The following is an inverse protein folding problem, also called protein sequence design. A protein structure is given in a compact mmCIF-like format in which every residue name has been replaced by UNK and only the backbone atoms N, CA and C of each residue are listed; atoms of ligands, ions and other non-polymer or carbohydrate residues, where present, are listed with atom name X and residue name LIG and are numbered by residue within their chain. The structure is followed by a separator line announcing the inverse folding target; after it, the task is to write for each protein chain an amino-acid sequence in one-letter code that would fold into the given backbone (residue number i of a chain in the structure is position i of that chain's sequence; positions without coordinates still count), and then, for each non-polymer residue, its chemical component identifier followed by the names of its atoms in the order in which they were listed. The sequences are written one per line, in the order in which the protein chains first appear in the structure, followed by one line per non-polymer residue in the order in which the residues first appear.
data_IF_535288297501
#
_entry.id   IF_535288297501
#
_cell.length_a   1.000
_cell.length_b   1.000
_cell.length_c   1.000
_cell.angle_alpha   90.00
_cell.angle_beta   90.00
_cell.angle_gamma   90.00
#
_symmetry.space_group_name_H-M   'P 1'
#
loop_
_entity.id
_entity.type
_entity.pdbx_description
1 polymer ?
#
# COMPACT_ATOMS: atom_id res chain seq x y z
N UNK A 1 27.42 3.77 -24.24
CA UNK A 1 26.27 3.09 -24.30
C UNK A 1 25.71 3.14 -23.55
N UNK A 2 24.78 3.72 -23.33
CA UNK A 2 23.73 3.95 -22.44
C UNK A 2 22.78 2.78 -22.98
N UNK A 3 22.61 1.88 -22.09
CA UNK A 3 21.64 0.40 -21.90
C UNK A 3 20.32 1.74 -21.29
N UNK A 4 19.68 1.67 -21.99
CA UNK A 4 18.16 2.11 -21.84
C UNK A 4 17.23 1.24 -20.97
N UNK A 5 17.37 1.57 -19.83
CA UNK A 5 16.67 0.79 -18.48
C UNK A 5 14.95 0.56 -18.99
N UNK A 6 14.59 -0.75 -19.59
CA UNK A 6 13.90 -1.29 -19.92
C UNK A 6 12.73 -0.42 -18.92
N UNK A 7 11.88 0.51 -19.07
CA UNK A 7 10.64 0.91 -18.11
C UNK A 7 10.11 -0.65 -17.59
N UNK A 8 9.66 -0.08 -16.33
CA UNK A 8 9.24 -1.40 -15.64
C UNK A 8 7.55 -0.69 -16.03
N UNK A 9 6.30 -1.67 -16.09
CA UNK A 9 5.54 -1.75 -15.98
C UNK A 9 5.05 -1.52 -14.99
N UNK A 10 4.19 -0.30 -14.47
CA UNK A 10 3.42 -0.18 -13.12
C UNK A 10 2.35 -0.64 -13.06
N UNK A 11 2.50 -1.50 -12.01
CA UNK A 11 1.30 -2.13 -11.29
C UNK A 11 0.37 -1.30 -10.15
N UNK A 12 -0.60 -1.44 -10.32
CA UNK A 12 -1.88 -0.57 -9.42
C UNK A 12 -2.57 -2.26 -8.98
N UNK A 13 -3.17 -2.10 -7.33
CA UNK A 13 -3.53 -3.02 -6.70
C UNK A 13 -5.08 -2.26 -6.68
N UNK A 14 -6.20 -2.82 -7.01
CA UNK A 14 -7.94 -2.58 -6.49
C UNK A 14 -7.63 -3.20 -4.82
N UNK A 15 -7.87 -2.77 -4.01
CA UNK A 15 -8.85 -3.73 -2.94
C UNK A 15 -9.82 -3.02 -2.27
N UNK A 16 -10.43 -3.39 -1.35
CA UNK A 16 -11.61 -3.13 -0.53
C UNK A 16 -12.83 -4.15 -0.54
N UNK A 17 -13.46 -3.89 0.43
CA UNK A 17 -14.68 -4.63 1.17
C UNK A 17 -15.68 -5.24 -0.06
N UNK A 18 -16.55 -5.91 0.06
CA UNK A 18 -17.56 -6.57 -0.47
C UNK A 18 -18.50 -5.29 -0.63
N UNK A 19 -18.76 -5.48 -2.43
CA UNK A 19 -20.00 -4.04 -2.16
C UNK A 19 -19.36 -2.73 -2.58
N UNK A 20 -18.11 -2.63 -2.11
CA UNK A 20 -17.51 -1.33 -2.15
C UNK A 20 -17.77 -0.29 -4.15
N UNK A 21 -17.98 -1.29 -4.71
CA UNK A 21 -17.34 -0.79 -6.27
C UNK A 21 -16.28 -1.08 -7.03
N UNK A 22 -15.52 -2.01 -6.49
CA UNK A 22 -13.80 -2.52 -7.07
C UNK A 22 -14.43 -2.84 -8.62
N UNK A 23 -15.21 -4.08 -8.59
CA UNK A 23 -15.46 -4.05 -10.46
C UNK A 23 -16.23 -2.56 -11.32
N UNK A 24 -17.13 -1.71 -10.61
CA UNK A 24 -17.23 -0.57 -11.64
C UNK A 24 -16.14 0.43 -11.64
N UNK A 25 -15.06 0.66 -10.58
CA UNK A 25 -14.11 1.01 -10.55
C UNK A 25 -13.14 0.68 -11.85
N UNK A 26 -12.82 -0.56 -11.61
CA UNK A 26 -12.07 -1.52 -13.02
C UNK A 26 -12.37 -0.57 -13.95
N UNK A 27 -13.63 -1.24 -14.40
CA UNK A 27 -14.40 -1.08 -15.76
C UNK A 27 -14.48 0.46 -16.56
N UNK A 28 -14.65 1.58 -15.59
CA UNK A 28 -14.52 2.60 -15.33
C UNK A 28 -12.95 3.24 -15.83
N UNK A 29 -12.10 2.82 -15.00
CA UNK A 29 -10.57 3.33 -15.29
C UNK A 29 -10.07 2.41 -17.15
N UNK A 30 -10.38 1.30 -17.12
CA UNK A 30 -10.33 0.70 -18.58
C UNK A 30 -11.04 1.99 -19.77
N UNK A 31 -12.34 1.89 -19.46
CA UNK A 31 -12.86 2.77 -20.39
C UNK A 31 -12.79 4.21 -20.38
N UNK A 32 -11.59 4.96 -19.60
CA UNK A 32 -11.43 5.96 -19.15
C UNK A 32 -10.24 6.56 -20.02
N UNK A 33 -9.41 5.36 -20.48
CA UNK A 33 -8.06 5.64 -20.73
C UNK A 33 -8.01 4.01 -22.01
N UNK A 34 -8.29 4.27 -23.14
CA UNK A 34 -8.82 3.90 -24.60
C UNK A 34 -7.29 3.33 -24.74
N UNK A 35 -6.18 4.34 -24.77
CA UNK A 35 -5.06 4.29 -25.12
C UNK A 35 -4.19 3.48 -24.70
N UNK A 36 -4.58 3.15 -23.56
CA UNK A 36 -3.75 2.24 -22.22
C UNK A 36 -3.89 0.75 -22.22
N UNK A 37 -3.09 -0.36 -23.21
CA UNK A 37 -2.84 -1.98 -23.37
C UNK A 37 -2.88 -2.43 -21.47
N UNK A 38 -3.97 -2.72 -20.71
CA UNK A 38 -3.88 -3.15 -19.54
C UNK A 38 -4.03 -4.85 -19.45
N UNK A 39 -2.98 -5.12 -18.85
CA UNK A 39 -3.16 -6.91 -18.06
C UNK A 39 -3.94 -6.54 -17.28
N UNK A 40 -4.93 -7.44 -17.10
CA UNK A 40 -6.17 -7.42 -15.84
C UNK A 40 -6.03 -9.18 -15.22
N UNK A 41 -5.82 -9.47 -13.60
CA UNK A 41 -5.99 -10.42 -12.86
C UNK A 41 -6.74 -9.99 -12.05
N UNK A 42 -8.06 -10.32 -12.32
CA UNK A 42 -9.49 -10.44 -11.31
C UNK A 42 -9.02 -11.98 -9.97
N UNK A 43 -9.25 -11.85 -9.04
CA UNK A 43 -9.65 -13.02 -8.13
C UNK A 43 -10.37 -13.06 -7.15
N UNK A 44 -11.82 -13.06 -8.15
CA UNK A 44 -13.11 -13.08 -7.52
C UNK A 44 -13.74 -14.30 -8.22
N UNK A 45 -14.04 -15.20 -7.25
CA UNK A 45 -15.23 -16.27 -7.64
C UNK A 45 -16.74 -15.27 -7.79
N UNK A 46 -16.97 -15.25 -9.35
CA UNK A 46 -18.74 -15.06 -9.39
C UNK A 46 -19.18 -15.05 -10.90
N UNK A 47 -19.25 -15.88 -10.99
CA UNK A 47 -20.33 -16.22 -12.49
C UNK A 47 -20.92 -14.96 -13.13
N UNK A 48 -19.99 -14.17 -14.24
CA UNK A 48 -20.36 -13.22 -14.91
C UNK A 48 -19.79 -14.17 -15.98
N UNK A 49 -20.30 -14.99 -16.68
CA UNK A 49 -19.57 -15.04 -18.57
C UNK A 49 -19.97 -13.51 -19.24
N UNK A 50 -19.11 -12.58 -19.22
CA UNK A 50 -18.92 -11.83 -20.41
C UNK A 50 -19.51 -12.11 -21.15
N UNK A 51 -20.80 -12.04 -21.92
CA UNK A 51 -21.31 -12.45 -23.20
C UNK A 51 -20.49 -11.81 -24.19
N UNK A 52 -20.58 -12.26 -25.08
CA UNK A 52 -19.54 -12.08 -26.33
C UNK A 52 -19.01 -10.95 -26.79
N UNK A 53 -19.17 -10.01 -25.68
CA UNK A 53 -19.42 -8.27 -27.03
C UNK A 53 -18.58 -7.48 -25.89
N UNK A 54 -18.30 -7.86 -24.99
CA UNK A 54 -16.58 -6.34 -24.15
C UNK A 54 -15.60 -6.96 -24.13
N UNK A 55 -15.10 -7.55 -24.83
CA UNK A 55 -13.57 -7.42 -24.94
C UNK A 55 -13.70 -7.71 -26.56
N UNK A 56 -13.58 -6.90 -27.22
CA UNK A 56 -13.82 -6.41 -28.81
C UNK A 56 -13.24 -4.91 -29.06
N UNK A 57 -12.14 -4.94 -28.77
CA UNK A 57 -10.99 -3.57 -28.68
C UNK A 57 -9.70 -3.49 -29.28
N UNK A 58 -9.59 -4.63 -30.00
CA UNK A 58 -7.92 -4.73 -30.69
C UNK A 58 -7.27 -5.02 -29.44
N UNK A 59 -6.79 -5.68 -29.20
CA UNK A 59 -5.38 -6.48 -28.47
C UNK A 59 -5.16 -6.87 -26.79
N UNK A 60 -6.45 -6.70 -26.42
CA UNK A 60 -6.30 -6.81 -25.02
C UNK A 60 -6.27 -8.14 -24.52
N UNK A 61 -5.22 -8.41 -23.63
CA UNK A 61 -4.76 -9.29 -22.56
C UNK A 61 -5.24 -10.02 -21.40
N UNK A 62 -6.79 -9.75 -21.72
CA UNK A 62 -7.10 -9.88 -19.99
C UNK A 62 -6.89 -11.40 -19.76
N UNK A 63 -6.40 -11.45 -18.77
CA UNK A 63 -6.01 -12.91 -18.01
C UNK A 63 -6.96 -13.45 -16.70
N UNK A 64 -8.05 -13.99 -17.09
CA UNK A 64 -8.71 -14.34 -15.80
C UNK A 64 -8.28 -15.70 -15.13
N UNK A 65 -7.82 -15.14 -13.89
CA UNK A 65 -7.29 -16.63 -13.11
C UNK A 65 -8.50 -17.50 -12.69
N UNK A 66 -8.00 -18.50 -13.52
CA UNK A 66 -9.43 -19.83 -13.30
C UNK A 66 -8.79 -20.75 -12.63
N UNK A 67 -9.60 -21.12 -11.50
CA UNK A 67 -9.36 -22.39 -10.42
C UNK A 67 -9.05 -21.48 -8.89
N UNK A 68 -9.79 -21.19 -7.84
CA UNK A 68 -9.65 -22.27 -6.68
C UNK A 68 -9.73 -21.86 -5.45
N UNK A 69 -10.69 -21.67 -3.93
CA UNK A 69 -10.46 -21.44 -3.37
C UNK A 69 -8.94 -21.48 -2.88
N UNK A 70 -8.55 -21.09 -1.76
CA UNK A 70 -7.60 -21.10 -0.80
C UNK A 70 -7.03 -20.28 -0.31
N UNK A 71 -7.16 -19.56 0.94
CA UNK A 71 -6.84 -18.40 1.62
C UNK A 71 -5.16 -18.66 2.02
N UNK A 72 -4.56 -19.47 1.45
CA UNK A 72 -3.08 -20.01 1.51
C UNK A 72 -2.27 -20.01 0.01
N UNK A 73 -2.93 -20.14 -0.87
CA UNK A 73 -2.25 -20.63 -1.83
C UNK A 73 -2.28 -19.27 -2.98
N UNK A 74 -2.44 -18.16 -2.39
CA UNK A 74 -2.50 -16.79 -3.56
C UNK A 74 -1.11 -16.23 -3.82
N UNK A 75 -0.40 -16.20 -3.33
CA UNK A 75 1.15 -16.24 -3.37
C UNK A 75 1.93 -16.82 -4.38
N UNK A 76 1.49 -17.93 -4.45
CA UNK A 76 2.14 -19.03 -5.29
C UNK A 76 1.16 -19.11 -6.86
N UNK A 77 0.44 -19.15 -7.16
CA UNK A 77 -0.41 -18.83 -8.27
C UNK A 77 -0.27 -17.62 -8.53
N UNK A 78 -0.66 -16.50 -8.28
CA UNK A 78 -0.19 -14.84 -8.65
C UNK A 78 1.06 -15.15 -8.70
N UNK A 79 2.49 -15.76 -8.60
CA UNK A 79 3.87 -15.99 -8.82
C UNK A 79 3.68 -16.34 -9.67
N UNK A 80 3.28 -17.56 -10.61
CA UNK A 80 3.12 -18.21 -11.68
C UNK A 80 2.85 -17.31 -12.85
N UNK A 81 1.86 -16.38 -12.56
CA UNK A 81 0.53 -15.84 -13.03
C UNK A 81 1.88 -14.37 -13.59
N UNK A 82 2.43 -13.97 -12.94
CA UNK A 82 3.46 -13.03 -12.79
C UNK A 82 4.71 -13.49 -13.65
N UNK A 83 5.07 -14.66 -13.54
CA UNK A 83 6.43 -14.86 -14.07
C UNK A 83 6.14 -15.12 -15.60
N UNK A 84 4.50 -15.75 -16.19
CA UNK A 84 4.34 -16.26 -17.29
C UNK A 84 4.17 -14.86 -17.99
N UNK A 85 3.83 -13.59 -17.79
CA UNK A 85 3.64 -12.47 -18.22
C UNK A 85 5.11 -11.70 -18.59
N UNK A 86 6.19 -12.30 -17.37
CA UNK A 86 7.51 -11.65 -17.95
C UNK A 86 8.19 -12.68 -19.04
N UNK A 87 7.98 -14.16 -18.93
CA UNK A 87 8.31 -14.73 -20.19
C UNK A 87 7.41 -14.72 -21.31
N UNK A 88 6.59 -14.24 -21.52
CA UNK A 88 5.86 -14.00 -22.88
C UNK A 88 5.84 -12.36 -23.62
N UNK A 89 6.63 -11.56 -22.71
CA UNK A 89 7.43 -10.36 -23.51
C UNK A 89 5.86 -9.55 -24.15
N UNK A 90 4.85 -9.93 -23.08
CA UNK A 90 3.32 -9.55 -23.80
C UNK A 90 3.25 -7.92 -23.81
N UNK A 91 2.82 -7.03 -24.37
CA UNK A 91 2.88 -5.65 -25.15
C UNK A 91 1.57 -5.07 -24.40
N UNK A 92 2.05 -4.97 -23.17
CA UNK A 92 0.82 -4.05 -21.78
C UNK A 92 1.55 -2.81 -21.12
N UNK A 93 1.25 -1.95 -21.05
CA UNK A 93 1.25 -0.42 -20.63
C UNK A 93 1.09 -0.80 -19.12
N UNK A 94 0.48 -1.01 -18.25
CA UNK A 94 0.32 -1.28 -17.38
C UNK A 94 -0.72 -2.76 -16.70
N UNK A 95 -0.43 -2.97 -15.61
CA UNK A 95 -0.81 -3.77 -14.83
C UNK A 95 -1.93 -3.80 -13.98
N UNK A 96 -2.96 -4.01 -14.05
CA UNK A 96 -4.19 -4.23 -12.30
C UNK A 96 -4.60 -5.57 -12.21
N UNK A 97 -4.69 -5.41 -10.98
CA UNK A 97 -5.07 -6.74 -9.96
C UNK A 97 -6.06 -6.02 -9.17
N UNK A 98 -7.27 -6.88 -9.32
CA UNK A 98 -8.16 -6.84 -9.01
C UNK A 98 -8.49 -8.07 -7.63
N UNK A 99 -7.87 -7.68 -6.18
CA UNK A 99 -8.40 -8.59 -4.99
C UNK A 99 -10.08 -8.66 -4.48
N UNK A 100 -10.11 -9.55 -4.55
CA UNK A 100 -11.50 -10.47 -3.88
C UNK A 100 -11.38 -9.19 -2.88
N UNK A 101 -12.92 -9.19 -2.30
CA UNK A 101 -13.80 -8.34 -0.78
C UNK A 101 -13.09 -8.77 0.14
N UNK A 102 -12.38 -9.98 0.45
CA UNK A 102 -11.88 -10.34 1.43
C UNK A 102 -10.43 -10.91 1.62
N UNK A 103 -9.71 -10.61 0.42
CA UNK A 103 -8.10 -10.77 0.00
C UNK A 103 -7.17 -9.66 0.69
N UNK A 104 -6.16 -10.02 1.46
CA UNK A 104 -5.20 -9.46 1.96
C UNK A 104 -4.09 -8.78 0.91
N UNK A 105 -4.42 -7.68 0.98
CA UNK A 105 -3.56 -6.92 -0.21
C UNK A 105 -2.23 -7.24 0.20
N UNK A 106 -1.69 -7.01 0.99
CA UNK A 106 -0.53 -6.90 1.38
C UNK A 106 0.52 -8.65 0.79
N UNK A 107 -0.56 -9.47 0.59
CA UNK A 107 0.02 -10.97 0.02
C UNK A 107 0.18 -10.56 -1.23
N UNK A 108 -0.63 -9.90 -2.02
CA UNK A 108 -0.04 -9.81 -3.45
C UNK A 108 1.17 -8.45 -4.01
N UNK A 109 1.09 -7.62 -3.21
CA UNK A 109 2.08 -6.57 -3.07
C UNK A 109 3.11 -7.23 -2.75
N UNK A 110 3.38 -8.33 -1.63
CA UNK A 110 4.77 -8.70 -1.56
C UNK A 110 5.18 -9.85 -2.71
N UNK A 111 4.21 -9.97 -3.39
CA UNK A 111 5.34 -10.65 -5.41
C UNK A 111 5.99 -9.76 -5.59
N UNK A 112 5.46 -8.12 -5.66
CA UNK A 112 6.34 -7.39 -6.16
C UNK A 112 7.53 -6.86 -5.67
N UNK A 113 7.96 -7.46 -4.32
CA UNK A 113 9.19 -7.22 -3.63
C UNK A 113 9.91 -8.38 -3.43
N UNK A 114 9.64 -10.08 -3.27
CA UNK A 114 9.85 -10.81 -3.01
C UNK A 114 10.54 -11.32 -4.19
N UNK A 115 10.41 -11.49 -5.47
CA UNK A 115 10.67 -12.43 -6.78
C UNK A 115 11.53 -11.44 -7.76
N UNK A 116 12.57 -11.49 -7.92
CA UNK A 116 13.48 -10.46 -8.81
C UNK A 116 13.13 -10.86 -10.12
N UNK A 117 12.51 -11.75 -10.79
CA UNK A 117 12.35 -11.69 -12.16
C UNK A 117 10.89 -11.28 -12.38
N UNK A 118 10.10 -10.87 -11.50
CA UNK A 118 9.01 -9.88 -11.13
C UNK A 118 9.18 -8.56 -11.15
N UNK A 119 10.10 -8.13 -10.20
CA UNK A 119 10.53 -6.97 -10.36
C UNK A 119 11.73 -6.81 -10.98
N UNK A 120 12.22 -7.09 -12.28
CA UNK A 120 13.04 -6.76 -13.54
C UNK A 120 12.10 -6.35 -14.19
N UNK A 121 10.67 -6.41 -14.47
CA UNK A 121 9.39 -6.27 -15.16
C UNK A 121 8.62 -5.30 -14.69
N UNK A 122 8.16 -5.41 -13.72
CA UNK A 122 6.95 -4.64 -12.91
C UNK A 122 7.44 -3.90 -11.66
N UNK A 123 6.55 -2.69 -11.85
CA UNK A 123 7.17 -1.74 -10.14
C UNK A 123 5.89 -1.58 -10.01
N UNK A 124 5.70 -1.97 -8.35
CA UNK A 124 4.10 -1.23 -7.82
C UNK A 124 4.05 0.34 -7.83
N UNK A 125 3.42 0.76 -8.38
CA UNK A 125 3.10 2.20 -8.46
C UNK A 125 2.02 2.61 -6.91
N UNK A 126 0.84 1.59 -6.59
CA UNK A 126 0.23 2.13 -5.28
C UNK A 126 -0.96 0.93 -5.36
N UNK A 127 -1.52 1.15 -4.13
CA UNK A 127 -2.66 0.23 -3.64
C UNK A 127 -3.93 1.26 -3.82
N UNK A 128 -4.84 1.02 -4.28
CA UNK A 128 -6.14 1.47 -4.12
C UNK A 128 -7.02 0.88 -3.01
N UNK A 129 -7.70 1.50 -2.45
CA UNK A 129 -9.12 0.87 -1.71
C UNK A 129 -10.14 1.48 -1.54
N UNK A 130 -10.94 0.68 -2.18
CA UNK A 130 -12.26 1.32 -2.13
C UNK A 130 -13.17 1.35 -0.84
N UNK A 131 -13.88 2.15 -0.01
CA UNK A 131 -14.69 2.24 0.72
C UNK A 131 -15.71 2.64 0.66
N UNK A 132 -16.57 1.82 1.07
CA UNK A 132 -18.35 2.12 1.26
C UNK A 132 -18.48 3.23 2.70
N UNK A 133 -18.64 4.39 1.94
CA UNK A 133 -19.15 5.46 2.96
C UNK A 133 -20.25 4.78 3.64
N UNK A 134 -21.05 4.70 3.28
CA UNK A 134 -22.91 4.10 3.58
C UNK A 134 -22.29 3.28 4.84
N UNK A 135 -21.45 2.22 5.11
CA UNK A 135 -21.55 1.16 5.49
C UNK A 135 -20.67 0.64 6.23
N UNK A 136 -18.93 1.89 6.30
CA UNK A 136 -17.73 1.84 6.82
C UNK A 136 -17.97 1.12 8.64
N UNK A 137 -18.13 1.95 9.02
CA UNK A 137 -18.57 1.62 11.04
C UNK A 137 -18.48 0.13 11.09
N UNK A 138 -20.07 0.10 10.15
CA UNK A 138 -20.63 -1.33 10.36
C UNK A 138 -19.31 -2.39 9.77
N UNK A 139 -19.47 -2.20 8.75
CA UNK A 139 -17.58 -2.98 8.16
C UNK A 139 -16.27 -3.49 9.13
N UNK A 140 -15.81 -2.25 9.59
CA UNK A 140 -14.96 -2.35 10.49
C UNK A 140 -15.77 -3.20 11.81
N UNK A 141 -16.96 -2.80 12.38
CA UNK A 141 -17.34 -3.73 13.35
C UNK A 141 -17.57 -5.08 13.48
N UNK A 142 -17.89 -5.27 12.57
CA UNK A 142 -18.21 -6.85 12.15
C UNK A 142 -17.11 -7.34 11.23
N UNK A 143 -16.29 -7.09 10.80
CA UNK A 143 -14.89 -7.57 10.07
C UNK A 143 -13.80 -6.76 10.14
N UNK A 144 -13.59 -6.38 11.08
CA UNK A 144 -12.33 -5.59 11.98
C UNK A 144 -11.13 -5.94 11.33
N UNK A 145 -10.76 -6.78 11.14
CA UNK A 145 -9.24 -7.54 10.47
C UNK A 145 -9.25 -7.23 9.02
N UNK A 146 -10.23 -7.48 8.22
CA UNK A 146 -9.79 -7.57 6.96
C UNK A 146 -10.00 -6.24 6.26
N UNK A 147 -11.01 -5.31 6.49
CA UNK A 147 -11.41 -4.11 6.23
C UNK A 147 -10.10 -2.75 6.46
N UNK A 148 -9.86 -3.37 7.65
CA UNK A 148 -8.58 -2.34 8.83
C UNK A 148 -7.32 -2.33 8.16
N UNK A 149 -7.09 -3.75 7.27
CA UNK A 149 -5.77 -3.96 6.83
C UNK A 149 -6.38 -3.78 5.34
N UNK A 150 -6.91 -3.78 4.61
CA UNK A 150 -7.09 -3.20 3.15
C UNK A 150 -6.87 -1.72 3.45
N UNK A 151 -7.50 -0.71 4.65
CA UNK A 151 -7.65 0.36 4.75
C UNK A 151 -5.86 0.94 5.42
N UNK A 152 -5.21 -0.15 5.65
CA UNK A 152 -4.15 0.43 6.46
C UNK A 152 -2.66 0.13 5.52
N UNK A 153 -3.17 -1.02 4.53
CA UNK A 153 -2.40 -1.34 3.23
C UNK A 153 -2.24 0.11 2.33
N UNK A 154 -3.54 0.50 1.76
CA UNK A 154 -3.62 1.35 0.84
C UNK A 154 -2.76 2.99 0.91
N UNK A 155 -2.44 3.12 -0.36
CA UNK A 155 -2.02 4.46 -0.92
C UNK A 155 -2.89 5.65 -0.83
N UNK A 156 -3.90 4.84 -1.25
CA UNK A 156 -4.81 6.05 -1.83
C UNK A 156 -6.43 4.98 -1.06
N UNK A 157 -7.08 5.75 -0.53
CA UNK A 157 -8.39 5.43 -0.20
C UNK A 157 -9.84 5.92 -0.77
N UNK A 158 -10.34 5.46 -1.90
CA UNK A 158 -11.15 6.31 -2.70
C UNK A 158 -12.95 6.09 -1.63
N UNK A 159 -13.27 6.57 -0.82
CA UNK A 159 -14.96 6.56 0.02
C UNK A 159 -15.66 6.79 -1.12
N UNK A 160 -16.37 6.14 -1.65
CA UNK A 160 -17.23 5.33 -2.56
C UNK A 160 -18.68 5.86 -2.01
N UNK A 161 -19.68 5.70 -2.39
CA UNK A 161 -20.88 6.11 -2.47
C UNK A 161 -21.67 7.32 -1.52
N UNK A 162 -20.89 8.07 -1.72
CA UNK A 162 -21.21 9.66 -0.84
C UNK A 162 -22.40 10.19 -1.27
N UNK A 163 -23.12 9.68 -2.17
CA UNK A 163 -24.45 10.26 -2.86
C UNK A 163 -25.47 9.57 -1.64
N UNK A 164 -25.15 8.93 -1.01
CA UNK A 164 -26.25 7.94 -0.03
C UNK A 164 -26.28 7.85 1.44
N UNK A 165 -25.34 9.13 1.81
CA UNK A 165 -25.13 9.59 2.96
C UNK A 165 -24.93 11.70 2.74
N UNK A 166 -25.42 11.60 4.17
CA UNK A 166 -25.19 13.28 4.43
C UNK A 166 -23.27 13.68 5.04
N UNK A 167 -23.30 14.99 4.38
CA UNK A 167 -21.58 15.03 4.48
C UNK A 167 -21.16 15.04 5.97
N UNK A 168 -21.83 15.04 6.95
CA UNK A 168 -21.39 14.91 8.42
C UNK A 168 -21.21 13.33 8.23
N UNK A 169 -21.62 12.74 8.11
CA UNK A 169 -21.12 10.82 7.75
C UNK A 169 -19.81 10.75 6.46
N UNK A 170 -19.91 11.85 5.58
CA UNK A 170 -18.42 11.50 4.94
C UNK A 170 -17.58 12.25 5.75
N UNK A 171 -17.37 13.07 6.41
CA UNK A 171 -16.63 13.84 7.18
C UNK A 171 -16.35 12.83 8.12
N UNK A 172 -17.12 12.23 8.70
CA UNK A 172 -16.74 11.25 9.92
C UNK A 172 -15.85 9.72 9.20
N UNK A 173 -16.48 9.08 8.79
CA UNK A 173 -15.90 8.18 7.66
C UNK A 173 -14.34 8.48 6.80
N UNK A 174 -13.82 9.62 7.20
CA UNK A 174 -12.75 10.64 6.27
C UNK A 174 -12.19 10.54 7.27
N UNK A 175 -12.43 10.79 8.80
CA UNK A 175 -11.63 10.83 9.65
C UNK A 175 -11.09 9.24 10.12
N UNK A 176 -12.33 8.83 10.46
CA UNK A 176 -11.69 7.23 10.81
C UNK A 176 -10.76 6.67 9.76
N UNK A 177 -10.97 6.84 8.07
CA UNK A 177 -9.82 6.31 7.23
C UNK A 177 -8.29 6.75 7.50
N UNK A 178 -8.49 8.32 7.78
CA UNK A 178 -7.08 8.30 8.28
C UNK A 178 -6.96 8.53 10.04
N UNK A 179 -7.40 8.00 10.59
CA UNK A 179 -6.74 7.91 11.95
C UNK A 179 -6.44 6.59 11.82
N UNK A 180 -6.60 5.47 10.77
CA UNK A 180 -5.92 4.11 10.89
C UNK A 180 -5.02 4.31 9.83
N UNK A 181 -4.95 5.15 8.49
CA UNK A 181 -4.14 5.46 7.81
C UNK A 181 -3.49 6.75 7.54
N UNK A 182 -2.64 7.29 8.08
CA UNK A 182 -2.06 8.74 8.05
C UNK A 182 -1.51 8.66 6.51
N UNK A 183 -0.96 7.73 6.34
CA UNK A 183 -0.12 7.87 4.40
C UNK A 183 -0.81 8.20 3.13
N UNK A 184 -2.54 7.62 3.65
CA UNK A 184 -3.49 7.71 2.64
C UNK A 184 -3.90 8.98 1.84
N UNK A 185 -3.83 9.29 0.53
CA UNK A 185 -4.26 9.67 -0.28
C UNK A 185 -6.00 9.76 -0.16
N UNK A 186 -6.69 10.61 0.83
CA UNK A 186 -8.35 9.85 0.82
C UNK A 186 -8.87 11.42 -0.15
N UNK A 187 -10.05 10.33 -1.09
CA UNK A 187 -10.51 10.81 -1.79
C UNK A 187 -12.21 10.34 -2.01
N UNK A 188 -13.08 11.50 -1.76
CA UNK A 188 -14.48 11.24 -2.29
C UNK A 188 -15.37 10.80 -3.04
N UNK A 189 -15.91 10.62 -3.49
CA UNK A 189 -16.83 9.98 -4.48
C UNK A 189 -17.60 9.20 -4.57
N UNK A 190 -18.12 9.31 -5.71
CA UNK A 190 -20.05 8.33 -6.09
C UNK A 190 -19.96 7.82 -7.76
N UNK A 191 -20.33 6.39 -7.53
CA UNK A 191 -20.74 5.37 -8.97
C UNK A 191 -19.08 4.87 -9.46
N UNK A 192 -18.18 4.57 -8.28
CA UNK A 192 -16.37 4.82 -8.71
C UNK A 192 -15.86 5.99 -9.59
N UNK A 193 -16.79 7.18 -9.44
CA UNK A 193 -16.02 8.18 -10.09
C UNK A 193 -15.06 9.42 -9.24
N UNK A 194 -14.09 9.69 -9.41
CA UNK A 194 -13.17 10.20 -7.98
C UNK A 194 -12.28 11.11 -8.74
N UNK A 195 -12.56 12.71 -8.30
CA UNK A 195 -11.68 14.03 -9.08
C UNK A 195 -10.35 14.04 -8.04
N UNK A 196 -9.38 14.63 -9.16
CA UNK A 196 -7.94 14.81 -8.30
C UNK A 196 -6.94 14.01 -8.04
N UNK A 197 -7.54 12.94 -8.48
CA UNK A 197 -6.18 11.37 -8.13
C UNK A 197 -6.15 10.97 -9.57
N UNK A 198 -5.22 10.12 -9.88
CA UNK A 198 -4.28 9.45 -10.85
C UNK A 198 -4.08 8.01 -10.53
N UNK A 199 -5.27 6.97 -10.72
CA UNK A 199 -5.03 6.01 -10.26
C UNK A 199 -4.18 5.20 -10.93
N UNK A 200 -3.64 5.24 -11.98
CA UNK A 200 -2.39 4.95 -12.77
C UNK A 200 -1.22 5.38 -13.02
N UNK A 201 -0.84 6.34 -11.68
CA UNK A 201 0.23 7.27 -11.40
C UNK A 201 0.10 7.70 -10.11
N UNK A 202 0.19 6.74 -9.02
CA UNK A 202 0.01 7.15 -7.53
C UNK A 202 1.36 7.33 -7.44
N UNK A 203 2.52 7.14 -7.65
CA UNK A 203 3.77 7.15 -7.35
C UNK A 203 4.14 6.79 -5.81
N UNK A 204 3.35 5.84 -5.34
CA UNK A 204 3.24 5.75 -3.73
C UNK A 204 4.49 5.16 -3.40
N UNK A 205 4.64 4.46 -3.99
CA UNK A 205 6.28 3.63 -3.40
C UNK A 205 7.70 4.57 -4.19
N UNK A 206 7.61 5.84 -4.65
CA UNK A 206 8.57 6.42 -5.05
C UNK A 206 9.29 7.34 -3.70
N UNK A 207 10.18 7.59 -3.61
CA UNK A 207 10.72 8.06 -2.38
C UNK A 207 10.64 9.26 -2.39
N UNK A 208 10.60 10.57 -2.77
CA UNK A 208 9.73 11.91 -2.74
C UNK A 208 8.07 12.05 -2.28
N UNK A 209 7.43 10.69 -2.85
CA UNK A 209 6.02 10.84 -2.43
C UNK A 209 6.71 10.37 -0.72
N UNK A 210 7.36 9.52 -0.31
CA UNK A 210 7.06 8.91 1.04
C UNK A 210 7.37 10.16 1.53
N UNK A 211 8.59 10.71 1.36
CA UNK A 211 8.75 11.96 2.43
C UNK A 211 7.99 13.07 2.70
N UNK A 212 7.53 13.41 1.74
CA UNK A 212 6.26 14.63 1.56
C UNK A 212 5.37 14.41 2.76
N UNK A 213 4.63 13.17 2.56
CA UNK A 213 3.97 12.20 3.17
C UNK A 213 3.89 12.01 4.91
N UNK A 214 5.37 11.99 5.44
CA UNK A 214 5.83 11.47 5.96
C UNK A 214 6.18 12.84 7.06
N UNK A 215 6.56 14.06 6.35
CA UNK A 215 6.48 15.19 6.81
C UNK A 215 5.23 15.80 7.01
N UNK A 216 3.86 16.05 6.60
CA UNK A 216 2.69 16.12 7.24
C UNK A 216 2.00 14.95 8.74
N UNK A 217 3.07 14.28 8.95
CA UNK A 217 2.10 13.58 9.46
C UNK A 217 2.89 13.64 11.42
N UNK A 218 1.56 14.44 11.60
CA UNK A 218 1.37 15.00 12.96
C UNK A 218 0.77 13.94 14.24
N UNK A 219 1.27 13.91 15.10
CA UNK A 219 0.71 13.34 16.22
C UNK A 219 -0.63 13.02 16.94
N UNK A 220 -1.18 12.77 15.65
CA UNK A 220 -3.24 12.50 16.10
C UNK A 220 -3.48 11.21 16.41
N UNK A 221 -3.54 11.41 17.80
CA UNK A 221 -4.11 10.11 19.01
C UNK A 221 -5.79 10.31 18.43
N UNK A 222 -6.13 9.50 17.98
CA UNK A 222 -7.39 8.64 18.45
C UNK A 222 -8.29 7.73 18.60
N UNK A 223 -8.22 7.59 19.81
CA UNK A 223 -7.81 6.18 20.25
C UNK A 223 -9.49 5.45 19.80
N UNK A 224 -10.53 5.67 19.22
CA UNK A 224 -11.39 5.18 18.78
C UNK A 224 -11.64 3.49 18.15
N UNK A 225 -10.93 2.89 17.70
CA UNK A 225 -10.32 1.70 17.50
C UNK A 225 -9.32 0.60 18.27
N UNK A 226 -9.19 -0.13 18.18
CA UNK A 226 -8.50 -1.78 18.50
C UNK A 226 -7.39 -1.73 17.44
N UNK A 227 -7.26 -0.85 16.31
CA UNK A 227 -6.40 -0.75 15.07
C UNK A 227 -6.37 0.54 15.54
N UNK A 228 -4.59 0.79 15.57
CA UNK A 228 -4.06 2.35 15.56
C UNK A 228 -3.24 2.31 14.61
N UNK A 229 -3.01 3.60 14.26
CA UNK A 229 -1.74 4.10 13.63
C UNK A 229 -0.46 4.66 15.01
N UNK A 230 0.60 4.34 14.75
CA UNK A 230 1.63 5.00 16.21
C UNK A 230 2.59 4.89 15.34
N UNK A 231 2.75 6.70 15.55
CA UNK A 231 4.00 7.28 14.81
C UNK A 231 5.17 7.80 16.11
N UNK A 232 6.17 7.65 15.73
CA UNK A 232 7.22 7.88 16.80
C UNK A 232 8.36 8.61 15.13
N UNK A 233 8.83 9.42 16.25
CA UNK A 233 9.88 10.66 16.05
C UNK A 233 11.27 10.87 16.99
N UNK A 234 12.46 10.84 16.34
CA UNK A 234 13.58 10.94 16.91
C UNK A 234 14.87 11.62 16.05
N UNK A 235 15.35 12.65 17.02
CA UNK A 235 16.30 13.61 16.36
C UNK A 235 17.52 13.00 16.21
N UNK A 236 17.89 12.02 16.96
CA UNK A 236 19.09 11.27 17.37
C UNK A 236 19.08 10.35 16.44
N UNK A 237 20.14 9.95 15.41
CA UNK A 237 20.41 8.92 14.49
C UNK A 237 20.59 7.68 14.82
N UNK A 238 20.27 6.53 13.68
CA UNK A 238 19.68 5.83 14.12
C UNK A 238 21.44 4.71 13.82
N UNK A 239 21.45 3.53 14.53
CA UNK A 239 22.74 2.40 14.07
C UNK A 239 22.02 1.87 13.19
N UNK A 240 22.46 1.70 12.04
CA UNK A 240 21.83 0.76 10.54
C UNK A 240 21.53 -0.86 11.15
N UNK A 241 22.83 -1.25 11.62
CA UNK A 241 23.35 -2.48 11.68
C UNK A 241 21.99 -3.02 13.02
N UNK A 242 22.10 -2.16 13.98
CA UNK A 242 21.36 -2.47 15.12
C UNK A 242 19.29 -2.11 14.48
N UNK A 243 19.32 -1.47 13.94
CA UNK A 243 17.99 -1.46 13.17
C UNK A 243 17.21 -2.49 12.21
N UNK A 244 18.21 -2.68 11.55
CA UNK A 244 17.74 -4.02 10.25
C UNK A 244 18.04 -4.91 11.12
N UNK A 245 18.12 -5.84 11.93
CA UNK A 245 18.28 -6.75 13.10
C UNK A 245 17.44 -6.47 13.20
N UNK A 246 16.63 -5.25 14.37
CA UNK A 246 15.69 -5.51 15.41
C UNK A 246 14.01 -5.89 14.12
N UNK A 247 14.32 -4.96 12.80
CA UNK A 247 13.43 -5.00 11.70
C UNK A 247 12.98 -6.47 10.96
N UNK A 248 13.83 -6.96 11.11
CA UNK A 248 13.93 -7.91 10.80
C UNK A 248 13.27 -9.17 11.82
N UNK A 249 13.74 -9.49 12.60
CA UNK A 249 13.46 -9.97 14.05
C UNK A 249 11.94 -9.71 14.37
N UNK A 250 11.49 -8.32 13.96
CA UNK A 250 10.00 -7.93 14.98
C UNK A 250 8.59 -8.45 13.45
N UNK A 251 9.54 -8.24 11.97
CA UNK A 251 8.84 -8.66 10.95
C UNK A 251 8.52 -9.96 10.55
N UNK A 252 9.30 -10.99 11.56
CA UNK A 252 9.59 -12.59 11.05
C UNK A 252 9.21 -13.00 12.42
N UNK A 253 9.20 -12.88 13.53
CA UNK A 253 9.26 -13.26 14.66
C UNK A 253 7.69 -13.16 15.07
N UNK A 254 8.02 -11.08 15.37
CA UNK A 254 6.94 -10.67 16.66
C UNK A 254 6.03 -9.83 15.67
N UNK A 255 5.92 -10.45 14.55
CA UNK A 255 4.82 -9.54 13.52
C UNK A 255 3.09 -9.48 13.45
N UNK A 256 2.80 -9.91 14.63
CA UNK A 256 1.62 -10.35 14.92
C UNK A 256 0.78 -9.12 15.71
N UNK A 257 0.04 -8.52 14.59
CA UNK A 257 -1.35 -7.05 14.35
C UNK A 257 -0.05 -6.14 13.53
N UNK A 258 0.75 -6.10 13.22
CA UNK A 258 1.66 -5.23 12.39
C UNK A 258 1.24 -5.38 10.71
N UNK A 259 0.62 -4.32 10.00
CA UNK A 259 0.23 -4.62 8.95
C UNK A 259 1.10 -3.58 7.86
N UNK A 260 1.37 -2.48 8.31
CA UNK A 260 2.17 -2.06 7.52
C UNK A 260 3.14 -1.15 8.12
N UNK A 261 4.63 -0.60 7.60
CA UNK A 261 5.06 0.42 8.82
C UNK A 261 5.75 1.04 7.43
N UNK A 262 6.16 2.68 7.52
CA UNK A 262 6.40 3.24 6.54
C UNK A 262 7.53 4.27 7.58
N UNK A 263 8.57 4.73 7.43
CA UNK A 263 9.10 5.98 7.71
C UNK A 263 10.24 6.04 6.64
N UNK A 264 10.22 7.63 7.18
CA UNK A 264 12.23 8.05 7.03
C UNK A 264 12.78 8.15 8.21
N UNK A 265 14.45 7.66 7.74
CA UNK A 265 15.01 7.11 8.67
C UNK A 265 16.98 8.23 9.07
N UNK A 266 17.23 8.33 9.56
CA UNK A 266 18.39 9.01 10.05
C UNK A 266 19.42 8.35 10.38
N UNK A 267 19.69 7.73 9.58
CA UNK A 267 21.46 6.62 10.05
C UNK A 267 22.69 7.27 9.94
N UNK A 268 23.31 7.31 11.08
CA UNK A 268 24.93 8.05 11.95
C UNK A 268 25.25 8.04 10.55
N UNK A 269 25.81 7.14 9.61
CA UNK A 269 26.73 7.61 8.59
C UNK A 269 26.19 8.11 6.88
N UNK A 270 24.53 8.31 7.15
CA UNK A 270 24.33 8.64 5.49
C UNK A 270 24.07 10.42 5.60
N UNK A 271 24.36 10.95 4.25
CA UNK A 271 24.15 12.37 4.54
C UNK A 271 22.54 12.36 3.60
N UNK A 272 22.38 11.16 3.37
CA UNK A 272 21.15 11.17 2.62
C UNK A 272 19.79 10.84 3.85
N UNK A 273 18.65 10.70 3.28
CA UNK A 273 17.45 10.00 4.19
C UNK A 273 17.35 8.56 3.55
N UNK A 274 17.30 7.69 4.33
CA UNK A 274 16.45 6.48 4.05
C UNK A 274 15.14 6.06 4.09
N UNK A 275 14.24 5.78 3.12
CA UNK A 275 13.27 5.11 2.99
C UNK A 275 13.04 3.80 3.19
N UNK A 276 12.04 4.09 4.59
CA UNK A 276 11.69 2.43 4.44
C UNK A 276 10.48 2.26 4.63
N UNK A 277 9.82 0.76 4.49
CA UNK A 277 8.43 0.43 4.11
C UNK A 277 8.60 -1.12 4.00
N UNK A 278 7.69 -0.97 4.80
CA UNK A 278 7.38 -3.10 5.20
C UNK A 278 5.82 -3.50 4.12
N UNK A 279 6.32 -4.46 3.67
CA UNK A 279 5.08 -4.91 2.87
C UNK A 279 4.73 -6.56 3.73
N UNK A 280 4.25 -7.11 4.05
CA UNK A 280 3.89 -8.50 5.16
C UNK A 280 4.81 -8.27 6.02
N UNK A 281 6.20 -9.37 5.94
CA UNK A 281 7.39 -9.66 6.52
C UNK A 281 8.58 -9.50 5.74
N UNK A 282 8.30 -8.62 4.54
CA UNK A 282 9.52 -7.89 3.65
C UNK A 282 9.63 -6.98 3.93
N UNK A 283 10.52 -6.37 3.90
CA UNK A 283 11.01 -4.41 3.90
C UNK A 283 11.75 -4.41 2.88
N UNK A 284 11.78 -2.98 2.33
CA UNK A 284 12.71 -2.39 1.75
C UNK A 284 13.25 -1.03 2.07
N UNK A 285 14.53 -0.36 1.83
CA UNK A 285 15.71 0.48 2.13
C UNK A 285 15.51 1.26 0.82
N UNK A 286 15.29 2.28 0.98
CA UNK A 286 15.66 2.95 -0.08
C UNK A 286 16.43 4.20 -0.20
N UNK A 287 17.12 4.46 -0.91
CA UNK A 287 17.97 5.68 -0.80
C UNK A 287 16.98 7.12 -1.24
N UNK A 288 17.06 8.59 -0.54
CA UNK A 288 16.10 9.35 -0.87
C UNK A 288 17.37 10.71 -0.31
N UNK A 289 16.33 11.88 -0.65
CA UNK A 289 17.06 13.27 -0.81
C UNK A 289 18.00 13.50 0.20
N UNK A 290 18.67 14.53 -0.11
CA UNK A 290 19.89 14.79 1.00
C UNK A 290 19.04 15.26 2.51
N UNK A 291 20.08 15.58 3.64
CA UNK A 291 19.57 16.39 4.73
C UNK A 291 19.44 17.49 4.21
N UNK A 292 18.57 18.57 4.83
CA UNK A 292 19.02 19.66 4.77
C UNK A 292 20.35 19.95 5.70
N UNK A 293 21.12 20.77 5.19
CA UNK A 293 22.10 21.51 6.24
C UNK A 293 21.83 22.17 7.40
N UNK A 294 20.61 23.06 7.03
CA UNK A 294 20.30 24.00 8.50
C UNK A 294 18.86 23.51 9.18
N UNK A 295 18.58 22.17 8.81
CA UNK A 295 17.70 21.82 9.95
C UNK A 295 17.94 20.59 10.10
N UNK A 296 17.15 20.14 11.59
CA UNK A 296 17.38 19.28 12.39
C UNK A 296 17.03 17.78 11.47
N UNK A 297 18.61 16.54 11.38
CA UNK A 297 17.40 15.29 10.79
C UNK A 297 16.82 14.65 12.08
N UNK A 298 15.55 14.62 11.82
CA UNK A 298 14.73 14.21 12.34
C UNK A 298 14.26 12.51 11.73
N UNK A 299 14.23 11.78 11.76
CA UNK A 299 13.98 10.12 11.62
C UNK A 299 11.83 10.15 12.20
N UNK A 300 11.47 9.91 11.34
CA UNK A 300 9.43 9.59 11.26
C UNK A 300 9.29 8.32 11.10
N UNK A 301 9.02 6.90 11.61
CA UNK A 301 8.53 5.85 11.59
C UNK A 301 6.90 6.03 12.19
N UNK A 302 6.33 5.02 11.61
CA UNK A 302 4.96 4.86 11.65
C UNK A 302 4.22 3.46 11.41
N UNK A 303 3.69 2.88 12.23
CA UNK A 303 3.34 1.73 12.78
C UNK A 303 2.14 1.33 12.45
N UNK A 304 0.83 0.81 11.63
CA UNK A 304 -0.34 0.47 11.49
C UNK A 304 -0.61 -0.65 11.64
N UNK A 305 -1.57 -1.06 12.81
CA UNK A 305 -1.84 -2.14 13.30
C UNK A 305 -2.71 -2.41 14.77
N UNK A 306 -3.29 -3.39 14.74
CA UNK A 306 -3.38 -3.83 15.61
C UNK A 306 -2.96 -3.97 17.02
N UNK A 307 -3.62 -3.79 17.86
CA UNK A 307 -2.66 -3.85 20.10
C UNK A 307 -1.66 -3.29 19.05
N UNK A 308 -1.10 -2.78 18.94
CA UNK A 308 0.57 -1.53 18.84
C UNK A 308 0.75 -1.38 20.67
N UNK A 309 1.71 -1.86 21.42
CA UNK A 309 2.05 -1.51 22.44
C UNK A 309 2.90 -0.50 22.01
N UNK A 310 2.62 1.05 22.35
CA UNK A 310 3.69 1.72 22.06
C UNK A 310 4.80 2.42 22.91
N UNK A 311 4.84 1.50 24.30
CA UNK A 311 5.86 1.33 24.77
C UNK A 311 7.24 0.65 24.91
N UNK A 312 6.29 -0.48 23.89
CA UNK A 312 7.51 -2.05 23.74
C UNK A 312 8.09 -1.30 22.38
N UNK A 313 7.76 -0.30 21.44
CA UNK A 313 7.84 -0.80 20.28
C UNK A 313 9.15 0.84 20.38
N UNK A 314 8.43 1.68 21.14
CA UNK A 314 9.22 2.87 21.64
C UNK A 314 10.61 2.60 21.90
N UNK A 315 10.76 1.62 23.32
CA UNK A 315 11.90 1.31 23.93
C UNK A 315 12.75 0.39 22.85
N UNK A 316 12.23 -0.78 22.03
CA UNK A 316 13.10 -0.86 20.69
C UNK A 316 13.87 -0.13 20.18
N UNK A 317 13.01 1.01 19.24
CA UNK A 317 13.43 2.17 18.48
C UNK A 317 14.65 2.62 19.25
N UNK A 318 14.37 3.10 20.78
CA UNK A 318 15.59 3.59 21.17
C UNK A 318 16.62 2.92 21.04
N UNK A 319 16.95 1.62 21.76
CA UNK A 319 17.65 0.67 21.82
C UNK A 319 18.37 0.50 20.22
N UNK A 320 18.17 0.69 19.75
CA UNK A 320 18.58 1.08 17.93
C UNK A 320 19.67 2.94 17.88
N UNK A 321 19.31 3.56 18.97
CA UNK A 321 19.76 4.62 18.69
C UNK A 321 20.99 4.54 18.76
N UNK A 322 22.27 5.53 18.08
CA UNK A 322 23.34 5.66 18.34
C UNK A 322 23.85 6.02 19.19
N UNK A 323 24.45 5.53 20.42
CA UNK A 323 25.00 6.00 21.99
C UNK A 323 25.74 7.03 21.89
N UNK A 324 26.98 7.06 21.14
CA UNK A 324 27.41 8.12 21.11
C UNK A 324 26.64 9.56 21.26
N UNK A 325 25.68 9.64 20.79
CA UNK A 325 25.15 11.08 20.68
C UNK A 325 24.07 11.00 21.91
N UNK A 326 23.25 10.14 22.00
CA UNK A 326 22.85 10.86 24.03
C UNK A 326 23.57 10.90 24.95
N UNK A 327 25.39 10.54 24.41
CA UNK A 327 26.02 11.02 25.73
C UNK A 327 26.61 12.43 25.18
N UNK A 328 26.47 13.44 24.74
CA UNK A 328 26.89 14.45 24.05
C UNK A 328 25.41 15.65 24.49
N UNK A 329 24.22 15.17 24.63
CA UNK A 329 23.79 16.19 24.97
C UNK A 329 23.74 16.36 26.39
#
# INVERSE_FOLDING_TARGET
MDATTKKKIPVTIITGFLGSGKTTLLNQIIHENPQTKFAIIENEFGEIPIDNDIIIGAGDGIFALTNGCICCTLNVELGKVLRHLVDKEDDFDHLIIETTGIADPAGVAAAFVSDMKVQSTFELDGTVCLVDAAHLEETLEKQDEVAAQQIAFADALLLNKTDQVDTEVVAKVQQIAQSINPYAQVVTGSFARFEGINLLNLQAHQTETIERKTHYIHNHSHDHTHLVSRSFSFEAPFDEEKFKLWIYQLLHVQNKGIYRIKGVLNFAEKDHKIIFQSVKNQFVFSEGTLWDTDSPRTSTIVFIGQNLNKKVLERRLNSCLKKSYLAGV
#
